data_IF_893103134269
#
_entry.id   IF_893103134269
#
_cell.length_a   1.000
_cell.length_b   1.000
_cell.length_c   1.000
_cell.angle_alpha   90.00
_cell.angle_beta   90.00
_cell.angle_gamma   90.00
#
_symmetry.space_group_name_H-M   'P 1'
#
loop_
_entity.id
_entity.type
_entity.pdbx_description
1 polymer ?
#
# COMPACT_ATOMS: atom_id res chain seq x y z
N UNK A 1 6.52 -5.78 6.34
CA UNK A 1 6.18 -4.04 6.50
C UNK A 1 7.49 -3.86 5.55
N UNK A 2 7.26 -2.65 5.14
CA UNK A 2 8.39 -1.81 4.03
C UNK A 2 8.56 -0.09 4.30
N UNK A 3 9.53 0.45 4.33
CA UNK A 3 9.85 1.43 4.54
C UNK A 3 10.15 2.32 3.25
N UNK A 4 9.40 3.22 2.40
CA UNK A 4 9.47 3.84 1.42
C UNK A 4 9.46 5.61 1.52
N UNK A 5 9.99 6.07 0.75
CA UNK A 5 10.61 7.44 0.21
C UNK A 5 11.47 8.46 1.28
N UNK A 6 12.03 7.01 1.53
CA UNK A 6 13.00 8.01 2.24
C UNK A 6 14.27 8.85 2.08
N UNK A 7 14.29 10.18 2.09
CA UNK A 7 15.11 10.97 1.62
C UNK A 7 16.68 11.08 2.02
N UNK A 8 17.21 11.00 0.67
CA UNK A 8 18.69 10.17 0.54
C UNK A 8 19.58 11.40 1.11
N UNK A 9 19.42 12.89 1.26
CA UNK A 9 20.32 13.66 1.80
C UNK A 9 19.42 14.17 3.24
N UNK A 10 20.22 14.99 3.86
CA UNK A 10 19.79 15.88 5.04
C UNK A 10 21.02 16.84 5.59
N UNK A 11 20.69 17.37 5.77
CA UNK A 11 21.06 19.21 6.74
C UNK A 11 21.58 18.68 8.07
N UNK A 12 23.10 18.44 7.59
CA UNK A 12 23.86 18.27 9.39
C UNK A 12 23.03 19.14 10.89
N UNK A 13 23.15 20.26 10.18
CA UNK A 13 22.14 20.77 11.82
C UNK A 13 20.63 21.44 10.92
N UNK A 14 19.77 20.75 11.76
CA UNK A 14 18.20 21.32 11.51
C UNK A 14 18.25 22.64 11.36
N UNK A 15 17.47 22.66 9.65
CA UNK A 15 16.91 24.25 9.38
C UNK A 15 15.44 24.60 9.60
N UNK A 16 14.84 25.91 10.03
CA UNK A 16 13.60 25.96 10.02
C UNK A 16 13.33 27.47 9.19
N UNK A 17 12.27 27.73 8.67
CA UNK A 17 11.93 28.70 8.00
C UNK A 17 10.77 29.04 7.64
N UNK A 18 9.63 30.18 7.59
CA UNK A 18 8.64 30.86 7.46
C UNK A 18 7.75 29.49 6.63
N UNK A 19 8.75 29.00 5.36
CA UNK A 19 7.75 28.38 4.44
C UNK A 19 8.61 26.50 4.09
N UNK A 20 9.42 26.33 4.43
CA UNK A 20 10.40 25.27 4.29
C UNK A 20 11.44 25.64 3.34
N UNK A 21 11.70 26.70 3.05
CA UNK A 21 12.73 26.72 2.00
C UNK A 21 14.03 27.15 2.54
N UNK A 22 15.10 26.83 1.61
CA UNK A 22 16.60 27.24 2.65
C UNK A 22 16.94 28.38 2.34
N UNK A 23 16.15 29.63 1.50
CA UNK A 23 16.22 30.80 2.09
C UNK A 23 15.83 31.16 3.12
N UNK A 24 16.54 32.34 4.13
CA UNK A 24 16.45 33.11 4.94
C UNK A 24 16.25 31.64 6.16
N UNK A 25 16.82 30.68 6.12
CA UNK A 25 16.39 29.31 6.57
C UNK A 25 17.32 29.80 8.50
N UNK A 26 16.74 29.83 9.21
CA UNK A 26 17.86 29.53 10.68
C UNK A 26 18.56 28.27 11.06
N UNK A 27 19.72 28.25 11.31
CA UNK A 27 20.05 26.97 11.65
C UNK A 27 20.08 27.21 13.24
N UNK A 28 19.64 25.58 13.08
CA UNK A 28 20.05 25.21 15.27
C UNK A 28 18.13 25.29 15.04
N UNK A 29 17.43 26.39 14.82
CA UNK A 29 15.98 26.89 14.97
C UNK A 29 15.20 25.94 15.49
N UNK A 30 14.45 25.96 16.19
CA UNK A 30 13.16 25.47 16.99
C UNK A 30 12.30 25.15 15.80
N UNK A 31 11.56 23.59 15.52
CA UNK A 31 10.17 23.77 15.44
C UNK A 31 9.26 24.09 15.95
N UNK A 32 8.57 25.26 15.80
CA UNK A 32 7.33 26.10 16.05
C UNK A 32 5.82 25.74 15.39
N UNK A 33 4.53 26.21 15.97
CA UNK A 33 3.69 25.98 15.20
C UNK A 33 3.43 27.20 13.81
N UNK A 34 4.39 27.93 13.93
CA UNK A 34 4.39 29.25 12.55
C UNK A 34 5.56 28.96 11.29
N UNK A 35 6.33 27.65 11.85
CA UNK A 35 7.56 27.59 10.50
C UNK A 35 7.46 26.08 9.90
N UNK A 36 8.81 25.41 9.60
CA UNK A 36 8.53 24.31 8.98
C UNK A 36 10.04 23.96 8.69
N UNK A 37 10.62 22.94 9.17
CA UNK A 37 11.91 22.47 8.52
C UNK A 37 12.11 22.08 7.92
N UNK A 38 13.42 22.39 6.84
CA UNK A 38 13.83 22.61 5.52
C UNK A 38 14.55 21.75 4.93
N UNK A 39 13.48 21.09 4.02
CA UNK A 39 14.25 19.86 3.25
C UNK A 39 15.37 19.81 2.42
N UNK A 40 15.80 18.95 1.90
CA UNK A 40 16.90 18.93 0.89
C UNK A 40 16.55 18.82 -0.51
N UNK A 41 15.19 18.12 -0.25
CA UNK A 41 14.36 17.65 -1.54
C UNK A 41 13.22 18.81 -1.64
N UNK A 42 13.48 19.90 -1.10
CA UNK A 42 12.34 21.02 -1.34
C UNK A 42 11.83 21.48 -2.79
N UNK A 43 13.17 21.06 -4.05
CA UNK A 43 13.09 21.54 -5.09
C UNK A 43 11.63 20.32 -5.95
N UNK A 44 11.63 19.56 -5.39
CA UNK A 44 10.65 18.16 -6.16
C UNK A 44 9.19 18.84 -5.03
N UNK A 45 9.88 18.99 -3.86
CA UNK A 45 8.56 18.76 -2.96
C UNK A 45 7.50 20.30 -3.36
N UNK A 46 8.06 21.29 -3.92
CA UNK A 46 7.62 22.32 -4.16
C UNK A 46 6.34 22.89 -5.46
N UNK A 47 6.68 21.81 -5.96
CA UNK A 47 5.74 21.16 -7.38
C UNK A 47 4.43 21.33 -7.23
N UNK A 48 3.49 22.22 -7.85
CA UNK A 48 1.85 22.12 -7.77
C UNK A 48 1.57 20.69 -8.15
N UNK A 49 2.06 19.64 -8.96
CA UNK A 49 2.18 18.31 -9.66
C UNK A 49 3.52 17.42 -10.02
N UNK A 50 3.47 16.46 -10.04
CA UNK A 50 4.57 15.57 -10.61
C UNK A 50 4.37 14.96 -11.90
N UNK A 51 4.92 16.08 -12.82
CA UNK A 51 5.22 15.75 -13.96
C UNK A 51 5.99 14.25 -14.16
N UNK A 52 5.16 13.42 -15.46
CA UNK A 52 6.10 12.37 -15.40
C UNK A 52 7.58 12.47 -15.85
N UNK A 53 8.28 13.02 -15.77
CA UNK A 53 9.74 13.22 -16.04
C UNK A 53 10.32 13.70 -14.56
N UNK A 54 9.01 13.96 -13.54
CA UNK A 54 9.65 14.25 -12.17
C UNK A 54 9.36 13.29 -11.13
N UNK A 55 8.52 12.15 -11.80
CA UNK A 55 8.02 11.05 -11.40
C UNK A 55 9.24 10.17 -11.54
N UNK A 56 9.40 10.09 -12.69
CA UNK A 56 10.75 9.01 -13.46
C UNK A 56 12.13 9.05 -12.67
N UNK A 57 12.51 10.62 -11.96
CA UNK A 57 13.26 10.88 -11.36
C UNK A 57 13.46 11.04 -9.41
N UNK A 58 12.38 10.38 -9.18
CA UNK A 58 12.45 10.52 -7.76
C UNK A 58 13.00 9.59 -7.01
N UNK A 59 14.08 9.37 -7.34
CA UNK A 59 15.38 8.36 -7.16
C UNK A 59 16.75 9.49 -6.63
N UNK A 60 16.50 10.25 -7.47
CA UNK A 60 17.11 11.60 -7.07
C UNK A 60 17.52 12.06 -5.36
N UNK A 61 15.77 12.14 -5.33
CA UNK A 61 15.57 12.63 -3.89
C UNK A 61 15.44 11.55 -2.98
N UNK A 62 14.99 10.50 -3.17
CA UNK A 62 14.54 9.36 -2.52
C UNK A 62 15.18 7.94 -2.66
N UNK A 63 15.83 7.67 -1.74
CA UNK A 63 15.86 5.88 -1.59
C UNK A 63 14.68 5.31 -1.40
N UNK A 64 14.51 3.97 -1.53
CA UNK A 64 13.35 3.05 -1.60
C UNK A 64 12.24 3.79 -1.90
N UNK A 65 11.78 4.43 -3.18
CA UNK A 65 10.65 5.31 -4.03
C UNK A 65 9.55 4.12 -4.07
N UNK A 66 8.67 4.80 -3.92
CA UNK A 66 7.00 3.90 -3.60
C UNK A 66 6.76 3.29 -4.97
N UNK A 67 7.35 4.44 -5.88
CA UNK A 67 6.56 4.27 -7.21
C UNK A 67 7.86 3.24 -8.22
N UNK A 68 7.55 3.20 -9.45
CA UNK A 68 8.34 3.26 -10.48
C UNK A 68 8.58 4.33 -11.35
N UNK A 69 8.88 4.23 -12.23
CA UNK A 69 9.44 5.39 -13.39
C UNK A 69 8.48 5.48 -13.99
N UNK A 70 7.26 5.25 -13.76
CA UNK A 70 5.70 5.79 -14.47
C UNK A 70 4.48 6.25 -13.38
N UNK A 71 4.98 5.52 -12.35
CA UNK A 71 3.77 6.26 -11.26
C UNK A 71 3.51 4.74 -10.39
N UNK A 72 3.73 3.93 -11.35
CA UNK A 72 2.99 2.46 -10.91
C UNK A 72 3.83 1.95 -9.68
N UNK A 73 2.74 0.88 -9.30
CA UNK A 73 3.34 0.16 -8.01
C UNK A 73 3.33 -1.85 -8.28
N UNK A 74 4.44 -2.05 -9.62
CA UNK A 74 3.98 -3.20 -9.83
C UNK A 74 4.82 -4.17 -8.65
N UNK A 75 5.30 -5.70 -9.02
CA UNK A 75 5.94 -6.70 -8.44
C UNK A 75 7.46 -6.11 -8.29
N UNK A 76 8.53 -5.43 -9.43
CA UNK A 76 9.29 -5.29 -8.94
C UNK A 76 9.63 -3.65 -8.72
N UNK A 77 8.48 -2.92 -8.57
CA UNK A 77 8.64 -1.47 -7.81
C UNK A 77 8.55 -2.25 -6.35
N UNK A 78 8.24 -2.86 -5.70
CA UNK A 78 8.63 -3.40 -4.51
C UNK A 78 9.83 -4.23 -4.27
N UNK A 79 10.21 -4.37 -5.12
CA UNK A 79 11.87 -5.57 -5.12
C UNK A 79 12.51 -4.28 -3.92
N UNK A 80 12.45 -2.76 -4.55
CA UNK A 80 12.93 -1.50 -4.33
C UNK A 80 13.02 -1.17 -2.71
N UNK A 81 11.87 -1.25 -2.12
CA UNK A 81 11.52 -0.92 -1.02
C UNK A 81 12.44 -1.76 0.24
N UNK A 82 12.68 -0.99 1.21
CA UNK A 82 13.21 -1.64 2.60
C UNK A 82 12.12 -2.54 3.48
N UNK A 83 12.35 -3.62 3.44
CA UNK A 83 10.86 -4.51 3.64
C UNK A 83 12.08 -5.41 4.91
N UNK A 84 10.88 -5.48 6.11
CA UNK A 84 11.35 -6.45 6.73
C UNK A 84 9.92 -7.11 7.24
N UNK A 85 10.48 -8.61 7.68
CA UNK A 85 9.09 -9.47 8.40
C UNK A 85 8.89 -8.49 10.03
N UNK A 86 7.93 -8.45 10.25
CA UNK A 86 7.23 -7.80 11.44
C UNK A 86 7.60 -8.66 12.39
N UNK A 87 7.67 -10.32 12.42
CA UNK A 87 7.83 -11.08 13.41
C UNK A 87 9.14 -10.88 13.74
N UNK A 88 10.32 -10.61 13.01
CA UNK A 88 11.67 -10.72 13.38
C UNK A 88 12.21 -9.10 13.74
N UNK A 89 11.25 -8.01 13.81
CA UNK A 89 11.38 -6.78 14.14
C UNK A 89 10.78 -7.07 15.39
N UNK A 90 10.10 -7.44 15.98
CA UNK A 90 8.96 -7.84 17.18
C UNK A 90 9.54 -9.03 17.83
N UNK A 91 10.57 -9.81 17.31
CA UNK A 91 11.59 -11.13 18.10
C UNK A 91 12.70 -10.40 18.51
N UNK A 92 13.06 -9.06 18.71
CA UNK A 92 14.15 -8.46 19.15
C UNK A 92 14.11 -7.83 20.23
N UNK A 93 15.09 -7.25 20.76
CA UNK A 93 14.85 -7.00 22.00
C UNK A 93 13.84 -5.90 22.47
N UNK A 94 12.95 -5.59 23.55
CA UNK A 94 12.61 -4.56 24.03
C UNK A 94 12.78 -3.11 24.08
N UNK A 95 12.56 -2.11 23.97
CA UNK A 95 13.13 -0.31 24.39
C UNK A 95 12.64 -0.48 25.45
N UNK A 96 12.68 0.24 26.90
CA UNK A 96 12.41 0.87 27.89
C UNK A 96 11.26 2.09 27.78
N UNK A 97 10.31 1.73 28.29
CA UNK A 97 9.20 1.90 28.29
C UNK A 97 8.29 3.00 29.15
N UNK A 98 9.72 4.29 30.08
CA UNK A 98 9.81 4.90 30.96
C UNK A 98 8.78 5.42 31.06
N UNK A 99 7.36 4.89 31.31
CA UNK A 99 5.67 5.92 32.36
C UNK A 99 4.84 5.16 31.50
N UNK A 100 4.49 4.56 30.53
CA UNK A 100 3.25 4.39 29.87
C UNK A 100 2.84 3.35 30.74
N UNK A 101 1.35 3.90 31.06
CA UNK A 101 0.17 3.14 31.61
C UNK A 101 -1.19 2.83 31.06
N UNK A 102 -0.60 2.25 29.60
CA UNK A 102 -2.04 1.56 28.94
C UNK A 102 -1.53 0.03 29.43
N UNK A 103 -2.93 -0.77 29.43
CA UNK A 103 -3.26 -1.99 30.00
C UNK A 103 -1.75 -2.65 29.43
N UNK A 104 -0.50 -2.97 30.52
CA UNK A 104 0.39 -3.93 29.96
C UNK A 104 0.36 -4.87 28.84
N UNK A 105 0.71 -4.44 27.70
CA UNK A 105 1.79 -5.65 27.43
C UNK A 105 2.87 -4.70 26.06
N UNK A 106 4.14 -5.27 26.80
CA UNK A 106 5.28 -4.93 25.93
C UNK A 106 5.82 -3.54 25.68
N UNK A 107 7.17 -3.07 25.74
CA UNK A 107 7.77 -2.26 25.15
C UNK A 107 7.94 -1.88 23.61
N UNK A 108 8.38 -1.04 23.05
CA UNK A 108 8.38 -1.10 21.22
C UNK A 108 9.69 -1.49 21.41
N UNK A 109 9.87 -1.88 19.65
CA UNK A 109 11.03 -2.52 19.61
C UNK A 109 11.46 -1.58 18.33
N UNK A 110 12.76 -1.10 18.06
CA UNK A 110 13.43 -0.18 17.54
C UNK A 110 13.72 -1.30 15.80
N UNK A 111 12.23 -0.70 14.69
CA UNK A 111 12.74 -1.29 13.70
C UNK A 111 13.59 -0.49 13.09
N UNK A 112 13.97 0.58 12.67
CA UNK A 112 14.90 1.40 12.35
C UNK A 112 14.97 2.93 12.42
N UNK A 113 15.67 3.39 11.67
CA UNK A 113 16.72 4.93 11.68
C UNK A 113 16.16 5.29 10.03
N UNK A 114 15.52 6.63 10.31
CA UNK A 114 15.21 7.47 8.75
C UNK A 114 15.76 8.89 9.26
N UNK A 115 16.23 9.53 7.65
CA UNK A 115 16.43 10.47 7.62
C UNK A 115 15.38 11.85 7.67
N UNK A 116 15.49 13.15 7.77
CA UNK A 116 14.55 14.09 8.18
C UNK A 116 13.84 13.71 6.39
N UNK A 117 12.65 14.11 6.40
CA UNK A 117 12.13 14.54 5.12
C UNK A 117 10.39 15.04 5.53
N UNK A 118 10.82 16.20 5.54
CA UNK A 118 9.52 17.31 5.83
C UNK A 118 9.09 17.87 4.63
N UNK A 119 7.84 18.38 4.49
CA UNK A 119 7.30 18.79 3.32
C UNK A 119 7.15 20.67 3.88
N UNK A 120 7.53 20.91 2.36
CA UNK A 120 7.80 23.21 2.76
C UNK A 120 5.82 23.47 2.67
N UNK A 121 5.75 24.54 3.07
CA UNK A 121 4.39 25.03 3.18
C UNK A 121 3.30 24.89 2.32
N UNK A 122 2.28 25.14 2.87
CA UNK A 122 1.07 24.79 1.97
C UNK A 122 0.76 22.84 1.79
N UNK A 123 -0.31 23.05 2.71
CA UNK A 123 -0.71 21.55 2.76
C UNK A 123 -0.88 20.53 1.57
N UNK A 124 -1.38 21.47 0.41
CA UNK A 124 -1.69 20.58 -0.68
C UNK A 124 -0.32 19.62 -1.09
N UNK A 125 1.08 20.26 -0.66
CA UNK A 125 2.41 19.10 -0.80
C UNK A 125 2.18 17.90 -0.26
N UNK A 126 1.83 18.00 0.63
CA UNK A 126 1.60 16.79 1.47
C UNK A 126 0.60 16.01 0.84
N UNK A 127 1.73 15.22 0.33
CA UNK A 127 1.47 14.09 -1.43
C UNK A 127 2.20 12.46 -0.86
N UNK A 128 1.41 11.68 -1.62
CA UNK A 128 2.74 9.86 -1.69
C UNK A 128 3.58 10.48 -2.25
N UNK A 129 3.91 10.74 -3.37
CA UNK A 129 4.82 10.58 -3.99
C UNK A 129 6.16 11.12 -3.59
N UNK A 130 5.98 11.87 -2.48
CA UNK A 130 7.20 12.71 -1.24
C UNK A 130 7.10 12.55 0.10
N UNK A 131 6.21 11.64 0.40
CA UNK A 131 6.82 11.83 2.22
C UNK A 131 6.61 10.31 2.22
N UNK A 132 7.45 10.42 3.42
CA UNK A 132 8.14 9.13 4.12
C UNK A 132 6.84 8.15 4.40
N UNK A 133 6.93 7.01 4.08
CA UNK A 133 5.30 6.03 4.40
C UNK A 133 5.88 4.57 4.80
N UNK A 134 5.05 3.69 5.57
CA UNK A 134 5.21 2.74 5.57
C UNK A 134 4.31 1.79 4.54
N UNK A 135 4.85 0.60 4.41
CA UNK A 135 3.74 -0.50 3.72
C UNK A 135 3.84 -1.25 4.01
N UNK A 136 2.57 -1.89 5.01
CA UNK A 136 2.13 -3.18 5.39
C UNK A 136 1.58 -3.80 4.07
N UNK A 137 1.94 -5.26 4.35
CA UNK A 137 1.66 -6.29 2.97
C UNK A 137 0.65 -7.20 4.31
N UNK A 138 -0.68 -7.67 3.73
CA UNK A 138 -1.15 -8.67 4.39
C UNK A 138 -1.85 -10.11 3.27
N UNK A 139 -1.76 -11.02 3.94
CA UNK A 139 -1.92 -12.91 3.41
C UNK A 139 -3.47 -12.68 3.30
N UNK A 140 -4.51 -12.93 2.77
CA UNK A 140 -5.90 -13.28 3.14
C UNK A 140 -5.54 -15.09 3.34
N UNK A 141 -6.33 -15.14 4.57
CA UNK A 141 -5.88 -16.40 5.21
C UNK A 141 -7.59 -16.90 5.81
N UNK A 142 -7.53 -18.05 5.31
CA UNK A 142 -9.33 -18.51 5.91
C UNK A 142 -9.27 -18.63 7.23
N UNK A 143 -10.43 -18.07 7.95
CA UNK A 143 -10.38 -18.25 9.61
C UNK A 143 -11.35 -19.11 9.40
N UNK A 144 -11.04 -19.48 10.79
CA UNK A 144 -11.76 -21.19 11.29
C UNK A 144 -12.72 -21.15 11.36
N UNK A 145 -13.66 -19.76 11.04
CA UNK A 145 -15.12 -20.13 10.77
C UNK A 145 -15.77 -20.28 9.52
N UNK A 146 -14.81 -20.21 8.37
CA UNK A 146 -15.18 -20.29 7.09
C UNK A 146 -15.10 -21.83 6.57
N UNK A 147 -16.47 -21.93 6.32
CA UNK A 147 -16.36 -23.32 5.73
C UNK A 147 -15.82 -23.74 4.62
N UNK A 148 -15.33 -25.05 4.99
CA UNK A 148 -14.28 -25.64 4.27
C UNK A 148 -14.59 -26.23 3.00
N UNK A 149 -15.93 -25.98 3.05
CA UNK A 149 -16.46 -26.65 1.37
C UNK A 149 -16.63 -25.71 0.14
N UNK A 150 -16.91 -24.28 1.44
CA UNK A 150 -17.28 -23.04 -0.08
C UNK A 150 -16.22 -23.03 -1.01
N UNK A 151 -16.64 -21.96 -2.05
CA UNK A 151 -15.51 -22.13 -3.13
C UNK A 151 -14.43 -20.67 -2.87
N UNK A 152 -15.10 -19.56 -1.87
CA UNK A 152 -14.08 -19.14 -1.18
C UNK A 152 -12.83 -19.98 -0.68
N UNK A 153 -13.41 -20.53 0.28
CA UNK A 153 -12.05 -21.53 1.41
C UNK A 153 -11.00 -22.42 0.22
N UNK A 154 -11.88 -22.80 -0.85
CA UNK A 154 -10.96 -23.50 -1.64
C UNK A 154 -10.13 -22.59 -2.26
N UNK A 155 -10.50 -21.53 -2.94
CA UNK A 155 -9.55 -20.45 -3.27
C UNK A 155 -8.61 -19.89 -3.13
N UNK A 156 -9.12 -19.34 -1.53
CA UNK A 156 -8.04 -19.50 -0.98
C UNK A 156 -6.75 -20.33 -0.02
N UNK A 157 -6.84 -21.62 -0.29
CA UNK A 157 -6.31 -22.88 -0.04
C UNK A 157 -5.86 -23.66 -1.03
N UNK A 158 -6.01 -22.75 -2.34
CA UNK A 158 -5.50 -23.13 -3.27
C UNK A 158 -5.68 -24.55 -4.04
N UNK A 159 -6.94 -25.01 -3.59
CA UNK A 159 -7.62 -26.56 -3.64
C UNK A 159 -8.41 -26.44 -4.61
N UNK A 160 -8.27 -25.71 -5.44
CA UNK A 160 -8.88 -25.86 -7.03
C UNK A 160 -8.34 -26.97 -7.76
N UNK A 161 -9.47 -27.95 -7.95
CA UNK A 161 -8.62 -28.94 -9.15
C UNK A 161 -9.30 -28.67 -10.91
N UNK A 162 -8.50 -28.95 -11.96
CA UNK A 162 -8.79 -28.98 -12.75
C UNK A 162 -10.21 -29.22 -13.18
N UNK A 163 -11.13 -28.38 -13.52
CA UNK A 163 -12.61 -29.21 -14.30
C UNK A 163 -13.46 -28.62 -13.07
N UNK A 164 -13.18 -28.25 -11.44
CA UNK A 164 -13.63 -27.75 -10.28
C UNK A 164 -14.56 -26.66 -10.33
N UNK A 165 -13.92 -25.43 -11.29
CA UNK A 165 -14.54 -24.02 -11.22
C UNK A 165 -14.33 -23.54 -13.17
N UNK A 166 -15.88 -23.54 -12.72
CA UNK A 166 -16.24 -23.04 -14.62
C UNK A 166 -15.78 -21.20 -14.64
N UNK A 167 -14.46 -21.08 -15.37
CA UNK A 167 -13.94 -19.70 -15.42
C UNK A 167 -12.56 -20.44 -15.96
N UNK A 168 -11.51 -18.82 -15.55
CA UNK A 168 -10.79 -18.85 -16.02
C UNK A 168 -9.73 -19.26 -14.28
N UNK A 169 -8.66 -19.60 -14.65
CA UNK A 169 -7.62 -20.36 -13.38
C UNK A 169 -6.61 -20.49 -13.97
N UNK A 170 -5.74 -20.04 -13.39
CA UNK A 170 -4.32 -20.35 -13.29
C UNK A 170 -3.04 -20.37 -12.28
N UNK A 171 -2.21 -21.25 -12.85
CA UNK A 171 -1.50 -21.87 -12.12
C UNK A 171 -0.27 -21.21 -11.19
N UNK A 172 -0.21 -20.92 -9.96
CA UNK A 172 0.87 -20.69 -9.30
C UNK A 172 1.89 -21.47 -8.59
N UNK A 173 2.96 -22.03 -8.88
CA UNK A 173 3.48 -23.09 -8.62
C UNK A 173 2.65 -24.47 -8.87
N UNK A 174 2.56 -25.53 -8.06
CA UNK A 174 1.83 -26.56 -7.64
C UNK A 174 0.39 -26.48 -7.96
N UNK A 175 -0.21 -25.13 -7.72
CA UNK A 175 -1.41 -24.93 -7.33
C UNK A 175 -2.68 -24.14 -8.31
N UNK A 176 -3.46 -24.19 -8.33
CA UNK A 176 -4.39 -23.54 -9.23
C UNK A 176 -5.38 -22.30 -8.76
N UNK A 177 -5.34 -21.59 -8.97
CA UNK A 177 -6.00 -20.11 -8.33
C UNK A 177 -7.50 -19.79 -9.27
N UNK A 178 -8.47 -18.96 -8.87
CA UNK A 178 -9.11 -18.17 -10.03
C UNK A 178 -8.09 -16.72 -9.17
N UNK A 179 -9.47 -15.64 -9.71
CA UNK A 179 -9.29 -14.68 -9.55
C UNK A 179 -10.72 -14.22 -8.62
N UNK A 180 -10.20 -13.22 -7.76
CA UNK A 180 -10.73 -13.02 -6.39
C UNK A 180 -11.79 -11.21 -7.31
N UNK A 181 -12.43 -11.26 -6.92
CA UNK A 181 -13.02 -9.98 -7.04
C UNK A 181 -13.53 -9.04 -6.15
N UNK A 182 -13.51 -8.13 -5.77
CA UNK A 182 -14.34 -7.03 -5.01
C UNK A 182 -15.21 -6.63 -5.69
N UNK A 183 -16.30 -6.17 -5.09
CA UNK A 183 -17.21 -4.92 -5.96
C UNK A 183 -18.15 -4.64 -4.30
N UNK A 184 -17.76 -3.03 -4.08
CA UNK A 184 -19.24 -2.73 -3.11
C UNK A 184 -18.96 -3.49 -2.05
N UNK A 185 -17.54 -3.64 -1.60
CA UNK A 185 -17.14 -4.54 -0.20
C UNK A 185 -17.68 -6.04 -0.13
N UNK A 186 -18.16 -6.80 -1.13
CA UNK A 186 -18.41 -7.66 -1.31
C UNK A 186 -17.37 -8.75 -2.37
N UNK A 187 -16.96 -9.78 -1.44
CA UNK A 187 -16.11 -10.42 -2.36
C UNK A 187 -16.50 -11.80 -2.71
N UNK A 188 -16.09 -11.75 -4.68
CA UNK A 188 -16.76 -12.73 -5.48
C UNK A 188 -15.02 -14.08 -5.56
N UNK A 189 -15.62 -15.17 -5.80
CA UNK A 189 -14.90 -15.98 -5.97
C UNK A 189 -14.66 -16.44 -7.44
N UNK A 190 -14.38 -15.93 -8.72
CA UNK A 190 -13.98 -16.20 -9.46
C UNK A 190 -15.30 -15.64 -10.61
N UNK A 191 -15.23 -15.37 -11.87
CA UNK A 191 -16.00 -14.80 -12.56
C UNK A 191 -17.61 -15.20 -12.84
N UNK A 192 -17.15 -16.10 -13.74
CA UNK A 192 -18.92 -16.95 -14.24
C UNK A 192 -19.32 -17.36 -12.71
N UNK A 193 -18.62 -18.18 -11.69
CA UNK A 193 -18.72 -18.89 -10.73
C UNK A 193 -19.98 -17.88 -9.80
N UNK A 194 -19.49 -16.77 -9.48
CA UNK A 194 -20.21 -15.74 -8.52
C UNK A 194 -20.30 -14.67 -9.02
N UNK A 195 -19.61 -14.09 -9.88
CA UNK A 195 -19.35 -12.08 -10.08
C UNK A 195 -21.07 -12.79 -11.02
N UNK A 196 -21.05 -13.02 -12.23
CA UNK A 196 -21.96 -13.16 -13.52
C UNK A 196 -23.13 -13.93 -13.31
N UNK A 197 -23.00 -14.96 -11.96
CA UNK A 197 -23.89 -15.58 -11.60
C UNK A 197 -25.17 -14.84 -10.63
N UNK A 198 -24.11 -13.86 -9.70
CA UNK A 198 -25.05 -13.28 -8.72
C UNK A 198 -25.58 -11.40 -9.73
N UNK A 199 -24.90 -11.21 -10.84
CA UNK A 199 -24.97 -10.15 -11.41
C UNK A 199 -26.60 -10.73 -12.55
N UNK A 200 -26.34 -11.82 -12.58
CA UNK A 200 -27.79 -12.22 -13.31
C UNK A 200 -29.30 -12.40 -12.59
N UNK A 201 -28.84 -12.69 -10.96
CA UNK A 201 -30.19 -12.01 -10.52
C UNK A 201 -31.16 -10.78 -10.29
N UNK A 202 -30.58 -10.31 -10.65
CA UNK A 202 -31.19 -8.58 -10.98
C UNK A 202 -30.45 -7.57 -11.75
N UNK A 203 -31.33 -7.64 -12.92
CA UNK A 203 -30.70 -6.49 -13.94
C UNK A 203 -30.60 -5.42 -14.24
N UNK A 204 -31.05 -4.85 -12.72
CA UNK A 204 -31.43 -3.59 -12.08
C UNK A 204 -30.14 -3.20 -10.85
N UNK A 205 -29.46 -4.55 -10.79
CA UNK A 205 -28.48 -4.27 -9.47
C UNK A 205 -27.00 -3.14 -10.22
N UNK A 206 -26.40 -2.47 -9.54
CA UNK A 206 -25.47 -2.05 -9.53
C UNK A 206 -24.06 -3.19 -10.25
N UNK A 207 -24.14 -4.29 -9.45
CA UNK A 207 -22.97 -5.20 -9.90
C UNK A 207 -23.91 -5.65 -10.93
N UNK A 208 -25.02 -5.65 -11.92
CA UNK A 208 -24.94 -6.25 -13.20
C UNK A 208 -25.29 -5.15 -14.06
N UNK A 209 -24.88 -3.84 -13.63
CA UNK A 209 -24.58 -3.09 -14.65
C UNK A 209 -23.27 -2.60 -15.03
N UNK A 210 -22.10 -3.29 -13.59
CA UNK A 210 -20.90 -3.50 -13.63
C UNK A 210 -19.84 -4.58 -14.64
N UNK A 211 -20.99 -5.26 -14.55
CA UNK A 211 -20.60 -6.81 -14.94
C UNK A 211 -20.81 -6.77 -16.27
N UNK A 212 -22.23 -6.42 -16.77
CA UNK A 212 -23.13 -7.11 -17.94
C UNK A 212 -23.24 -5.64 -19.01
N UNK A 213 -23.01 -4.66 -18.65
CA UNK A 213 -22.83 -3.28 -19.95
C UNK A 213 -22.12 -2.86 -20.07
N UNK A 214 -22.04 -2.63 -21.58
CA UNK A 214 -21.03 -2.46 -22.31
C UNK A 214 -21.12 -0.42 -22.31
N UNK A 215 -19.91 -0.29 -22.21
CA UNK A 215 -19.40 1.49 -22.46
C UNK A 215 -19.82 1.56 -24.19
N UNK A 216 -19.94 2.66 -24.57
CA UNK A 216 -20.21 3.05 -25.51
C UNK A 216 -18.89 2.65 -26.92
N UNK A 217 -19.17 1.61 -27.75
CA UNK A 217 -17.79 1.37 -28.35
C UNK A 217 -17.40 0.34 -28.12
N UNK A 218 -17.36 -0.07 -26.76
CA UNK A 218 -16.65 -1.60 -26.34
C UNK A 218 -17.06 -3.14 -25.44
N UNK A 219 -16.70 -3.84 -25.19
CA UNK A 219 -17.23 -4.64 -24.88
C UNK A 219 -17.50 -4.35 -23.30
N UNK A 220 -18.41 -5.25 -22.26
CA UNK A 220 -18.35 -5.01 -21.42
C UNK A 220 -17.54 -6.23 -20.87
N UNK A 221 -17.12 -5.92 -19.68
CA UNK A 221 -16.70 -6.96 -18.80
C UNK A 221 -16.53 -8.81 -18.46
N UNK A 222 -18.27 -8.27 -18.52
CA UNK A 222 -18.44 -9.94 -18.94
C UNK A 222 -18.32 -11.10 -20.19
N UNK A 223 -18.17 -9.78 -21.39
CA UNK A 223 -18.33 -10.08 -22.94
C UNK A 223 -16.55 -10.42 -23.03
N UNK A 224 -15.58 -9.80 -22.39
CA UNK A 224 -13.96 -10.00 -22.32
C UNK A 224 -13.37 -10.89 -21.28
N UNK A 225 -14.14 -10.91 -20.72
CA UNK A 225 -14.03 -12.44 -19.60
C UNK A 225 -14.60 -13.52 -20.79
N UNK A 226 -15.43 -14.09 -21.15
CA UNK A 226 -15.92 -15.13 -22.16
C UNK A 226 -14.50 -15.06 -23.17
N UNK A 227 -14.37 -13.91 -23.62
CA UNK A 227 -13.12 -14.05 -24.57
C UNK A 227 -11.68 -14.89 -23.85
N UNK A 228 -11.86 -14.26 -22.67
CA UNK A 228 -11.05 -14.75 -21.75
C UNK A 228 -10.40 -16.57 -21.58
N UNK A 229 -12.01 -16.76 -21.09
CA UNK A 229 -12.00 -18.30 -21.13
C UNK A 229 -11.88 -18.94 -22.33
N UNK A 230 -12.56 -18.41 -23.51
CA UNK A 230 -11.77 -19.55 -24.57
C UNK A 230 -10.78 -19.71 -25.08
N UNK A 231 -9.92 -18.13 -24.94
CA UNK A 231 -8.36 -18.01 -24.98
C UNK A 231 -7.40 -19.12 -24.44
N UNK A 232 -7.63 -19.45 -23.28
CA UNK A 232 -7.68 -19.97 -21.90
C UNK A 232 -7.62 -21.61 -21.94
N UNK A 233 -8.87 -22.03 -22.46
CA UNK A 233 -9.03 -23.78 -23.36
C UNK A 233 -7.94 -24.03 -24.72
N UNK A 234 -7.71 -22.87 -25.66
CA UNK A 234 -6.83 -22.89 -26.75
C UNK A 234 -5.18 -22.88 -25.78
N UNK A 235 -4.98 -22.30 -24.95
CA UNK A 235 -3.63 -22.81 -24.34
C UNK A 235 -2.59 -21.85 -25.08
N UNK A 236 -3.08 -20.74 -26.11
CA UNK A 236 -1.70 -19.90 -26.42
C UNK A 236 -1.62 -18.99 -25.39
N UNK A 237 -0.26 -18.57 -24.99
CA UNK A 237 0.19 -18.39 -23.89
C UNK A 237 -0.09 -16.63 -24.17
N UNK A 238 -0.14 -15.90 -25.22
CA UNK A 238 0.14 -14.79 -26.02
C UNK A 238 -1.34 -14.59 -26.11
N UNK A 239 -2.66 -15.26 -26.33
CA UNK A 239 -3.49 -14.90 -27.02
C UNK A 239 -4.64 -14.33 -25.05
N UNK A 240 -3.72 -15.42 -24.54
CA UNK A 240 -4.68 -15.80 -22.88
C UNK A 240 -4.14 -14.71 -22.20
N UNK A 241 -2.75 -14.33 -22.59
CA UNK A 241 -1.74 -12.56 -21.75
C UNK A 241 -2.93 -11.44 -22.30
N UNK A 242 -3.35 -11.06 -23.57
CA UNK A 242 -3.76 -10.26 -24.04
C UNK A 242 -4.99 -10.00 -24.12
N UNK A 243 -6.02 -10.95 -23.62
CA UNK A 243 -7.47 -11.22 -23.17
C UNK A 243 -7.58 -10.82 -21.78
N UNK A 244 -6.68 -11.34 -20.82
CA UNK A 244 -6.30 -10.79 -19.70
C UNK A 244 -6.61 -9.52 -19.77
N UNK A 245 -5.32 -8.71 -20.24
CA UNK A 245 -5.26 -7.71 -20.05
C UNK A 245 -6.52 -6.71 -20.60
N UNK A 246 -7.21 -7.28 -20.98
CA UNK A 246 -8.42 -6.33 -21.61
C UNK A 246 -9.81 -6.85 -20.83
N UNK A 247 -9.65 -8.28 -20.48
CA UNK A 247 -10.54 -7.97 -18.99
C UNK A 247 -10.46 -7.42 -18.10
N UNK A 248 -9.28 -7.62 -17.51
CA UNK A 248 -8.71 -6.67 -16.38
C UNK A 248 -8.91 -5.56 -16.23
N UNK A 249 -8.28 -4.33 -17.66
CA UNK A 249 -8.96 -2.76 -17.37
C UNK A 249 -10.30 -2.79 -17.59
N UNK A 250 -10.95 -3.55 -18.35
CA UNK A 250 -12.77 -3.37 -18.52
C UNK A 250 -13.68 -3.64 -16.91
N UNK A 251 -12.93 -4.44 -16.08
CA UNK A 251 -13.02 -4.67 -14.92
C UNK A 251 -12.93 -3.74 -14.11
N UNK A 252 -11.86 -3.66 -14.00
CA UNK A 252 -11.30 -2.16 -13.25
C UNK A 252 -12.54 -1.04 -13.55
N UNK A 253 -11.97 -0.28 -14.52
CA UNK A 253 -12.79 0.79 -14.90
C UNK A 253 -14.20 0.62 -14.45
N UNK A 254 -15.09 -0.93 -14.62
CA UNK A 254 -15.91 -1.07 -13.96
C UNK A 254 -16.28 -0.77 -12.51
N UNK A 255 -15.33 -0.89 -12.02
CA UNK A 255 -15.33 -0.49 -10.03
C UNK A 255 -14.98 -2.10 -9.56
N UNK A 256 -14.21 -2.96 -10.42
CA UNK A 256 -14.09 -3.96 -9.48
C UNK A 256 -12.69 -3.94 -9.11
N UNK A 257 -12.28 -4.62 -7.85
CA UNK A 257 -10.69 -4.50 -7.62
C UNK A 257 -10.58 -5.98 -7.71
N UNK A 258 -9.27 -6.24 -8.23
CA UNK A 258 -8.74 -7.78 -8.46
C UNK A 258 -7.65 -8.54 -7.70
N UNK A 259 -8.19 -9.54 -6.79
CA UNK A 259 -6.78 -10.24 -6.00
C UNK A 259 -6.59 -11.63 -7.02
N UNK A 260 -5.17 -10.98 -7.72
CA UNK A 260 -4.44 -12.65 -8.22
C UNK A 260 -3.48 -12.88 -6.65
N UNK A 261 -3.41 -14.40 -6.60
CA UNK A 261 -2.66 -15.06 -6.00
C UNK A 261 -1.17 -14.72 -6.54
N UNK A 262 -0.72 -14.70 -6.19
CA UNK A 262 1.00 -15.15 -6.48
C UNK A 262 1.84 -15.83 -5.04
N UNK A 263 3.25 -16.52 -6.08
CA UNK A 263 4.20 -16.70 -5.11
C UNK A 263 4.71 -15.49 -4.44
N UNK A 264 5.16 -15.23 -2.87
CA UNK A 264 5.60 -14.31 -2.48
C UNK A 264 7.14 -14.76 -1.70
N UNK A 265 7.24 -16.14 -1.69
CA UNK A 265 8.67 -16.89 -1.49
C UNK A 265 9.53 -16.64 -1.93
N UNK A 266 9.97 -15.43 -3.10
CA UNK A 266 11.44 -15.16 -3.87
C UNK A 266 11.86 -14.65 -2.90
N UNK A 267 13.19 -15.39 -2.92
CA UNK A 267 14.17 -14.17 -1.85
C UNK A 267 14.33 -14.87 -0.65
N UNK A 268 13.66 -15.86 0.18
CA UNK A 268 13.45 -16.55 1.54
C UNK A 268 13.48 -17.81 1.13
N UNK A 269 14.30 -18.28 2.04
CA UNK A 269 14.94 -19.55 2.86
C UNK A 269 13.94 -19.95 3.85
N UNK A 270 13.95 -19.54 4.16
CA UNK A 270 12.76 -19.40 5.55
C UNK A 270 11.09 -19.76 4.91
N UNK A 271 10.47 -20.97 5.22
CA UNK A 271 9.09 -21.05 5.02
C UNK A 271 8.32 -21.08 6.19
N UNK A 272 8.43 -19.93 6.83
CA UNK A 272 7.26 -19.19 7.87
C UNK A 272 6.41 -18.21 7.40
N UNK A 273 6.87 -17.72 6.67
CA UNK A 273 6.20 -16.43 6.37
C UNK A 273 5.82 -15.88 5.01
N UNK A 274 6.49 -16.91 4.22
CA UNK A 274 5.81 -16.89 2.52
C UNK A 274 5.68 -17.50 1.75
N UNK A 275 5.75 -17.90 0.74
CA UNK A 275 4.83 -18.83 -0.31
C UNK A 275 3.19 -18.41 -0.89
N UNK A 276 2.73 -19.40 -1.79
CA UNK A 276 1.39 -19.34 -2.30
C UNK A 276 0.26 -18.33 -1.83
N UNK A 277 -0.41 -17.54 -2.21
CA UNK A 277 -1.79 -16.96 -1.90
C UNK A 277 -1.85 -15.85 -2.18
N UNK A 278 -3.17 -15.25 -2.13
CA UNK A 278 -3.83 -13.34 -2.22
C UNK A 278 -3.44 -12.45 -1.33
N UNK A 279 -2.44 -11.83 -1.68
CA UNK A 279 -1.45 -10.36 -1.22
C UNK A 279 -2.32 -8.97 -1.82
N UNK A 280 -2.20 -8.53 -0.31
CA UNK A 280 -2.68 -6.43 -0.23
C UNK A 280 -1.51 -5.70 -0.14
N UNK A 281 -2.07 -5.00 -0.46
CA UNK A 281 -1.15 -3.66 0.67
C UNK A 281 -1.86 -2.49 1.14
N UNK A 282 -1.29 -2.07 2.67
CA UNK A 282 -1.51 -0.76 3.40
C UNK A 282 -0.57 -0.06 3.43
N UNK A 283 -1.05 1.37 2.86
CA UNK A 283 0.13 2.61 3.10
C UNK A 283 -0.31 3.61 4.18
N UNK A 284 0.82 3.64 4.67
CA UNK A 284 0.79 4.58 6.15
C UNK A 284 2.11 5.79 6.04
N UNK A 285 1.18 7.06 5.62
CA UNK A 285 1.92 7.62 5.58
C UNK A 285 2.80 8.55 7.16
N UNK A 286 3.27 8.59 7.33
CA UNK A 286 4.52 9.28 8.50
C UNK A 286 3.60 10.30 9.10
N UNK A 287 2.83 10.32 10.40
CA UNK A 287 2.33 11.49 11.22
C UNK A 287 3.07 12.03 11.70
N UNK A 288 3.48 13.71 11.92
CA UNK A 288 4.44 14.37 12.41
C UNK A 288 3.66 14.81 13.66
N UNK A 289 3.08 16.23 12.94
CA UNK A 289 2.14 16.95 13.65
C UNK A 289 0.52 16.43 13.71
N UNK A 290 -0.25 15.80 14.92
CA UNK A 290 -1.35 15.63 14.51
C UNK A 290 -2.16 16.38 14.81
N UNK A 291 -3.05 17.66 13.50
CA UNK A 291 -3.93 18.51 13.97
C UNK A 291 -5.30 17.88 14.80
N UNK A 292 -5.83 17.07 15.22
CA UNK A 292 -7.07 16.05 15.58
C UNK A 292 -8.16 16.22 14.81
N UNK A 293 -8.31 17.01 13.14
CA UNK A 293 -9.02 17.24 12.44
C UNK A 293 -8.96 15.87 11.10
N UNK A 294 -9.60 15.09 11.29
CA UNK A 294 -9.89 13.58 10.48
C UNK A 294 -10.07 14.59 8.94
N UNK A 295 -9.23 13.92 7.97
CA UNK A 295 -9.93 14.57 6.10
C UNK A 295 -9.28 16.05 6.09
N UNK A 296 -8.53 16.61 6.95
CA UNK A 296 -8.47 17.74 6.55
C UNK A 296 -6.81 18.13 7.29
N UNK A 297 -5.89 18.26 6.21
CA UNK A 297 -4.16 18.44 5.94
C UNK A 297 -4.23 19.50 6.92
N UNK A 298 -3.19 19.15 7.90
CA UNK A 298 -2.51 20.81 8.58
C UNK A 298 -1.33 20.73 7.91
N UNK A 299 -0.16 21.36 8.77
CA UNK A 299 0.50 22.08 8.47
C UNK A 299 1.76 21.21 9.46
N UNK A 300 2.52 20.56 8.45
CA UNK A 300 3.62 19.71 8.75
C UNK A 300 2.68 18.62 9.16
N UNK A 301 1.71 17.87 8.93
CA UNK A 301 1.09 16.79 9.77
C UNK A 301 1.89 15.77 8.97
N UNK A 302 2.31 15.67 8.27
CA UNK A 302 3.42 14.52 7.08
C UNK A 302 4.59 14.77 7.24
N UNK A 303 5.48 14.19 7.86
CA UNK A 303 6.89 13.69 7.86
C UNK A 303 7.41 13.21 8.44
N UNK A 304 9.10 13.40 8.25
CA UNK A 304 9.82 12.65 9.39
C UNK A 304 10.61 13.77 9.91
N UNK A 305 10.84 14.59 10.95
CA UNK A 305 11.49 15.29 11.67
C UNK A 305 12.61 14.69 12.48
N UNK A 306 14.26 15.55 12.97
CA UNK A 306 15.16 14.69 13.53
C UNK A 306 14.95 14.72 14.96
N UNK A 307 15.14 13.84 15.55
CA UNK A 307 15.04 13.61 17.33
C UNK A 307 13.23 13.66 17.69
N UNK A 308 13.12 12.88 16.86
CA UNK A 308 11.73 12.24 17.39
C UNK A 308 11.45 10.32 16.90
N UNK A 309 10.38 9.99 17.55
CA UNK A 309 10.48 8.22 17.76
C UNK A 309 9.20 8.50 16.75
N UNK A 310 8.70 7.79 15.96
CA UNK A 310 7.55 7.38 15.96
C UNK A 310 7.16 6.65 16.03
N UNK A 311 6.16 6.04 16.90
CA UNK A 311 5.69 4.66 17.41
C UNK A 311 4.50 4.34 16.69
N UNK A 312 4.16 2.91 16.24
CA UNK A 312 3.25 3.03 15.13
C UNK A 312 2.82 1.10 15.60
N UNK A 313 1.54 1.49 15.52
CA UNK A 313 0.65 0.04 16.00
C UNK A 313 -0.51 0.20 15.33
N UNK A 314 -1.01 -1.10 14.77
CA UNK A 314 -2.10 -1.25 13.84
C UNK A 314 -2.71 -1.91 14.41
N UNK A 315 -4.02 -1.45 14.61
CA UNK A 315 -5.10 -1.41 15.90
C UNK A 315 -6.19 -1.80 15.46
N UNK A 316 -6.51 -2.19 13.87
CA UNK A 316 -7.33 -2.76 12.78
C UNK A 316 -6.79 -2.26 11.62
N UNK A 317 -7.64 -3.69 10.79
CA UNK A 317 -8.29 -3.57 9.16
C UNK A 317 -9.61 -3.47 8.84
N UNK A 318 -9.42 -2.49 8.26
CA UNK A 318 -11.42 -2.25 8.15
C UNK A 318 -11.66 -2.92 6.62
N UNK A 319 -10.68 -2.85 5.89
CA UNK A 319 -11.30 -3.49 4.48
C UNK A 319 -10.04 -4.31 3.95
N UNK A 320 -10.23 -4.72 2.64
CA UNK A 320 -8.96 -5.31 1.79
C UNK A 320 -8.66 -4.42 1.05
N UNK A 321 -6.97 -4.76 1.45
CA UNK A 321 -6.09 -3.42 0.86
C UNK A 321 -5.71 -3.58 -0.79
N UNK A 322 -5.05 -2.78 -1.21
CA UNK A 322 -4.68 -2.13 -2.76
C UNK A 322 -4.23 -3.81 -3.39
N UNK A 323 -4.50 -3.99 -4.14
CA UNK A 323 -3.94 -5.55 -5.19
C UNK A 323 -2.66 -5.26 -5.54
N UNK A 324 -2.16 -6.29 -5.51
CA UNK A 324 -0.66 -6.48 -5.95
C UNK A 324 -0.01 -5.66 -7.38
N UNK A 325 -1.38 -5.75 -8.15
CA UNK A 325 -1.15 -5.02 -9.50
C UNK A 325 -2.20 -3.49 -9.33
N UNK A 326 -1.24 -2.16 -9.85
CA UNK A 326 -1.96 -1.22 -9.96
C UNK A 326 -3.07 -0.94 -10.72
N UNK A 327 -2.65 -2.07 -11.88
CA UNK A 327 -3.98 -1.86 -13.10
C UNK A 327 -5.12 -2.69 -12.68
N UNK A 328 -5.14 -3.46 -11.82
CA UNK A 328 -6.24 -4.05 -10.79
C UNK A 328 -6.91 -3.68 -9.73
N UNK A 329 -6.46 -1.99 -9.51
CA UNK A 329 -7.33 -1.40 -8.71
C UNK A 329 -8.44 -0.24 -9.50
N UNK A 330 -9.30 -0.22 -8.55
CA UNK A 330 -10.13 0.90 -9.32
C UNK A 330 -9.63 2.19 -8.67
N UNK A 331 -8.88 1.79 -7.85
CA UNK A 331 -8.58 3.25 -6.93
C UNK A 331 -7.35 3.01 -6.56
N UNK A 332 -6.26 3.20 -7.37
CA UNK A 332 -4.63 2.91 -7.47
C UNK A 332 -4.13 4.21 -6.93
N UNK A 333 -3.49 4.43 -5.94
CA UNK A 333 -2.28 5.49 -5.60
C UNK A 333 -1.42 5.73 -6.27
N UNK A 334 -1.65 7.49 -6.72
CA UNK A 334 -1.36 7.73 -7.52
C UNK A 334 -0.26 8.89 -6.55
N UNK A 335 0.84 9.22 -7.00
CA UNK A 335 2.41 10.26 -6.54
C UNK A 335 1.44 11.67 -6.13
N UNK A 336 0.78 12.12 -6.69
CA UNK A 336 0.09 13.28 -5.95
C UNK A 336 -1.20 13.43 -5.47
N UNK A 337 -1.81 12.26 -5.37
CA UNK A 337 -2.39 11.63 -4.19
C UNK A 337 -2.40 12.53 -2.77
N UNK A 338 -3.64 13.18 -1.90
CA UNK A 338 -3.07 13.69 -0.59
C UNK A 338 -2.99 12.64 0.71
N UNK A 339 -1.88 12.83 1.33
CA UNK A 339 -1.38 11.80 2.65
C UNK A 339 -2.43 11.65 2.93
N UNK A 340 -3.47 12.34 3.46
CA UNK A 340 -4.85 12.42 4.35
C UNK A 340 -6.40 11.96 3.34
N UNK A 341 -6.40 10.95 3.13
CA UNK A 341 -7.64 10.34 2.75
C UNK A 341 -8.61 9.67 3.45
N UNK A 342 -9.95 10.06 3.48
CA UNK A 342 -11.08 9.39 4.15
C UNK A 342 -10.88 8.10 3.45
N UNK A 343 -10.46 7.61 3.08
CA UNK A 343 -10.47 6.03 2.76
C UNK A 343 -9.67 5.45 4.28
N UNK A 344 -10.29 4.60 4.72
CA UNK A 344 -9.67 4.00 5.80
C UNK A 344 -9.13 2.76 5.57
N UNK A 345 -8.36 2.29 5.04
CA UNK A 345 -8.07 0.50 4.90
C UNK A 345 -8.10 0.32 5.87
N UNK A 346 -6.92 0.79 6.63
CA UNK A 346 -5.81 0.51 7.71
C UNK A 346 -6.29 1.34 9.04
N UNK A 347 -6.19 1.06 10.65
CA UNK A 347 -6.18 1.85 11.49
C UNK A 347 -4.73 1.74 11.96
N UNK A 348 -4.00 2.28 12.25
CA UNK A 348 -2.73 2.51 12.59
C UNK A 348 -2.62 3.79 13.89
N UNK A 349 -2.44 3.47 14.62
CA UNK A 349 -2.34 4.13 16.33
C UNK A 349 -0.50 5.10 16.00
N UNK A 350 -0.37 6.49 15.95
CA UNK A 350 0.99 7.18 15.88
C UNK A 350 1.03 7.73 17.23
N UNK A 351 1.96 7.68 18.07
CA UNK A 351 2.80 8.60 18.81
C UNK A 351 4.69 9.10 18.70
N UNK A 352 3.97 10.21 18.64
CA UNK A 352 5.58 11.30 18.44
C UNK A 352 6.03 11.49 19.75
N UNK A 353 7.26 10.65 20.10
CA UNK A 353 7.90 11.17 21.36
C UNK A 353 9.07 12.10 20.21
N UNK A 354 9.90 13.00 22.00
CA UNK A 354 11.25 13.49 21.38
C UNK A 354 11.98 12.68 21.59
N UNK A 355 13.34 12.46 20.88
CA UNK A 355 14.10 11.68 21.51
C UNK A 355 15.15 12.10 22.41
N UNK A 356 14.58 11.78 23.76
CA UNK A 356 15.84 12.21 24.91
C UNK A 356 16.97 11.25 24.94
N UNK A 357 17.69 12.34 25.52
CA UNK A 357 18.98 11.63 25.67
C UNK A 357 19.14 10.72 26.86
N UNK A 358 19.80 9.26 26.02
CA UNK A 358 20.61 8.22 27.30
C UNK A 358 21.47 8.60 27.91
N UNK A 359 21.17 8.88 29.44
CA UNK A 359 22.52 9.04 29.97
C UNK A 359 23.62 7.70 29.72
N UNK A 360 24.64 7.41 29.09
CA UNK A 360 25.23 6.33 29.69
C UNK A 360 26.33 7.65 30.18
N UNK A 361 26.29 6.70 31.64
CA UNK A 361 27.44 6.78 31.81
C UNK A 361 29.01 5.92 32.11
N UNK A 362 29.79 6.21 30.81
CA UNK A 362 30.66 5.61 30.85
C UNK A 362 31.89 6.27 31.98
N UNK A 363 31.76 5.27 32.76
CA UNK A 363 32.75 5.37 33.79
C UNK A 363 34.61 5.11 33.06
N UNK A 364 35.80 5.88 32.71
CA UNK A 364 36.45 5.71 32.45
C UNK A 364 37.80 5.10 33.38
#
# INVERSE_FOLDING_TARGET
>A
MALVNMNNSFYYLRRVSADGMPAGAELCGEETADNYVVSTAHEIKTQDQLAEQQIAELNKWFSYCLYDTKGQIDDLTRQQWDSYWIDDVMGRDEDNDEGWTADRKSGYHIWRYVTENTIPMDNKYQRTGVSTGVVFKGKLLAGDKLDKTSDLYKAISGDIKPGDFDGYTYQVDDKSYPILYLFQNQLYTGWNREVATEAAKDPHSDLYKAAMTAPEGQKSPDALYKELVEANKEGARGHVNEALAAFRKAATAAGFTLYQASNDADGIADGKHAGVGYYFYYFYWNRHNDNYKPGAMGQMEFGTVRNNVYKLAVTGIRKLGHPRNTDNDPDPVDPDDPDENGDIYLKVSVEVLPWTVRVNNIDF
#
